data_IF_956761975945
#
_entry.id   IF_956761975945
#
_cell.length_a   1.000
_cell.length_b   1.000
_cell.length_c   1.000
_cell.angle_alpha   90.00
_cell.angle_beta   90.00
_cell.angle_gamma   90.00
#
_symmetry.space_group_name_H-M   'P 1'
#
loop_
_entity.id
_entity.type
_entity.pdbx_description
1 polymer ?
#
# COMPACT_ATOMS: atom_id res chain seq x y z
N UNK A 1 6.24 -4.10 6.60
CA UNK A 1 5.88 -3.62 7.54
C UNK A 1 4.15 -4.55 8.35
N UNK A 2 3.15 -4.41 7.34
CA UNK A 2 1.75 -5.34 7.58
C UNK A 2 2.36 -5.94 8.51
N UNK A 3 3.41 -6.91 7.84
CA UNK A 3 3.04 -8.38 8.87
C UNK A 3 4.46 -7.63 9.86
N UNK A 4 4.12 -6.73 11.03
CA UNK A 4 4.78 -6.45 12.09
C UNK A 4 5.16 -7.70 12.94
N UNK A 5 4.06 -8.48 13.09
CA UNK A 5 4.57 -10.12 14.17
C UNK A 5 4.35 -11.16 13.27
N UNK A 6 5.67 -12.15 12.47
CA UNK A 6 7.00 -11.78 13.02
C UNK A 6 7.74 -10.94 12.41
N UNK A 7 7.44 -10.42 11.49
CA UNK A 7 8.39 -9.15 11.03
C UNK A 7 8.93 -8.45 11.77
N UNK A 8 10.26 -8.01 12.09
CA UNK A 8 11.05 -6.73 12.44
C UNK A 8 11.32 -5.89 12.39
N UNK A 9 11.61 -6.01 10.50
CA UNK A 9 12.44 -5.47 9.40
C UNK A 9 12.82 -5.98 8.37
N UNK A 10 13.23 -5.26 7.57
CA UNK A 10 14.04 -6.01 6.29
C UNK A 10 15.46 -5.31 5.86
N UNK A 11 16.70 -5.94 5.22
CA UNK A 11 17.50 -5.55 4.86
C UNK A 11 18.14 -5.62 3.55
N UNK A 12 18.73 -4.50 2.85
CA UNK A 12 19.09 -4.98 2.26
C UNK A 12 20.98 -4.98 1.69
N UNK A 13 21.36 -6.63 0.78
CA UNK A 13 23.05 -7.08 0.91
C UNK A 13 23.14 -6.17 -0.01
N UNK A 14 23.06 -4.98 -0.78
CA UNK A 14 23.70 -4.25 -1.49
C UNK A 14 22.83 -2.85 -1.72
N UNK A 15 23.58 -1.77 -1.19
CA UNK A 15 22.64 -0.71 -1.62
C UNK A 15 23.06 0.10 -2.95
N UNK A 16 24.40 -0.11 -3.32
CA UNK A 16 24.58 0.52 -4.71
C UNK A 16 25.90 -0.52 -4.95
N UNK A 17 25.72 -0.86 -6.60
CA UNK A 17 26.90 -1.36 -7.45
C UNK A 17 28.13 -0.79 -7.52
N UNK A 18 28.85 -1.69 -7.57
CA UNK A 18 30.72 -1.11 -7.61
C UNK A 18 30.93 -0.87 -8.86
N UNK A 19 30.01 -1.55 -9.77
CA UNK A 19 30.77 -1.80 -11.62
C UNK A 19 29.07 -1.59 -12.18
N UNK A 20 29.37 -1.59 -13.54
CA UNK A 20 27.81 -1.42 -14.63
C UNK A 20 27.67 -3.07 -14.22
N UNK A 21 26.53 -3.67 -13.80
CA UNK A 21 26.30 -4.94 -13.39
C UNK A 21 24.51 -4.93 -13.31
N UNK A 22 23.96 -5.90 -13.29
CA UNK A 22 22.46 -6.52 -12.90
C UNK A 22 22.25 -6.80 -11.65
N UNK A 23 21.74 -5.88 -10.78
CA UNK A 23 22.11 -6.40 -9.54
C UNK A 23 20.87 -6.92 -8.42
N UNK A 24 21.17 -6.93 -7.50
CA UNK A 24 19.41 -6.31 -6.20
C UNK A 24 19.87 -4.74 -5.54
N UNK A 25 21.19 -4.25 -5.87
CA UNK A 25 21.16 -3.60 -5.44
C UNK A 25 20.32 -1.84 -5.77
N UNK A 26 19.80 -1.02 -5.08
CA UNK A 26 19.10 0.18 -5.09
C UNK A 26 19.22 1.73 -6.03
N UNK A 27 20.94 1.66 -5.53
CA UNK A 27 21.44 2.62 -6.77
C UNK A 27 22.23 1.84 -7.86
N UNK A 28 22.62 2.28 -9.09
CA UNK A 28 23.38 2.38 -9.70
C UNK A 28 24.83 2.11 -9.50
N UNK A 29 26.16 1.95 -10.03
CA UNK A 29 27.79 2.28 -9.90
C UNK A 29 28.15 4.30 -9.84
N UNK A 30 27.06 4.37 -10.55
CA UNK A 30 27.01 5.92 -11.07
C UNK A 30 26.28 6.63 -9.60
N UNK A 31 25.48 5.71 -8.79
CA UNK A 31 24.68 6.60 -7.86
C UNK A 31 23.45 6.85 -7.85
N UNK A 32 23.13 6.75 -8.99
CA UNK A 32 21.67 7.05 -9.46
C UNK A 32 20.73 5.76 -9.27
N UNK A 33 19.30 6.60 -8.78
CA UNK A 33 18.85 5.62 -8.19
C UNK A 33 18.00 4.64 -9.60
N UNK A 34 18.06 3.46 -8.82
CA UNK A 34 17.21 2.61 -9.48
C UNK A 34 15.65 2.65 -9.01
N UNK A 35 14.71 1.92 -10.13
CA UNK A 35 13.32 1.89 -9.88
C UNK A 35 12.69 1.29 -8.08
N UNK A 36 13.44 0.85 -7.96
CA UNK A 36 13.28 -0.29 -6.04
C UNK A 36 13.09 1.40 -5.71
N UNK A 37 13.76 2.47 -5.44
CA UNK A 37 14.30 3.39 -4.63
C UNK A 37 12.88 4.45 -4.49
N UNK A 38 12.22 4.35 -5.04
CA UNK A 38 10.96 4.70 -4.84
C UNK A 38 9.89 3.91 -4.08
N UNK A 39 10.11 2.51 -4.14
CA UNK A 39 8.92 1.97 -3.51
C UNK A 39 9.66 1.45 -1.86
N UNK A 40 10.93 1.33 -1.87
CA UNK A 40 11.66 1.51 -0.78
C UNK A 40 11.08 2.85 0.15
N UNK A 41 11.48 3.93 -0.75
CA UNK A 41 11.52 5.54 0.51
C UNK A 41 9.63 5.48 0.49
N UNK A 42 8.79 4.85 -0.01
CA UNK A 42 7.19 4.66 0.49
C UNK A 42 7.23 3.95 1.28
N UNK A 43 8.04 2.85 1.22
CA UNK A 43 7.65 1.60 2.00
C UNK A 43 8.21 1.79 3.89
N UNK A 44 9.61 2.98 3.56
CA UNK A 44 10.05 3.24 4.83
C UNK A 44 9.45 4.89 5.47
N UNK A 45 8.53 5.32 5.21
CA UNK A 45 8.24 6.70 5.36
C UNK A 45 7.50 6.14 6.99
N UNK A 46 7.50 7.14 8.14
CA UNK A 46 6.95 6.87 9.96
C UNK A 46 5.74 6.21 9.45
N UNK A 47 5.02 6.74 9.18
CA UNK A 47 3.42 6.38 8.78
C UNK A 47 3.02 5.86 7.18
N UNK A 48 2.69 4.82 7.15
CA UNK A 48 2.06 4.65 6.23
C UNK A 48 0.45 3.94 6.26
N UNK A 49 -0.20 4.14 4.83
CA UNK A 49 -1.96 3.20 4.44
C UNK A 49 -1.42 2.29 4.02
N UNK A 50 -1.87 1.18 4.34
CA UNK A 50 -1.69 -0.24 3.68
C UNK A 50 -2.97 -0.48 3.60
N UNK A 51 -3.45 -1.94 2.50
CA UNK A 51 -4.09 -2.73 2.61
C UNK A 51 -3.83 -4.19 2.29
N UNK A 52 -4.24 -5.19 3.12
CA UNK A 52 -3.95 -6.48 2.23
C UNK A 52 -3.54 -6.53 1.26
N UNK A 53 -2.84 -7.54 0.64
CA UNK A 53 -2.15 -7.81 -0.49
C UNK A 53 -3.51 -7.98 -1.64
N UNK A 54 -3.69 -7.12 -2.65
CA UNK A 54 -4.26 -6.95 -3.61
C UNK A 54 -3.72 -7.86 -4.97
N UNK A 55 -5.08 -9.11 -5.27
CA UNK A 55 -5.12 -9.75 -5.78
C UNK A 55 -4.27 -9.09 -7.54
N UNK A 56 -3.29 -9.75 -8.30
CA UNK A 56 -2.99 -9.09 -9.18
C UNK A 56 -3.65 -9.59 -11.01
N UNK A 57 -4.65 -10.36 -10.29
CA UNK A 57 -5.87 -10.94 -11.09
C UNK A 57 -6.56 -11.45 -10.45
N UNK A 58 -8.17 -11.00 -10.64
CA UNK A 58 -9.67 -11.62 -10.13
C UNK A 58 -10.67 -11.67 -11.85
N UNK A 59 -11.59 -12.23 -11.33
CA UNK A 59 -12.62 -12.51 -12.53
C UNK A 59 -13.81 -12.47 -12.13
N UNK A 60 -14.73 -11.93 -13.25
CA UNK A 60 -15.93 -11.54 -12.48
C UNK A 60 -16.82 -12.51 -11.73
N UNK A 61 -17.28 -11.65 -10.35
CA UNK A 61 -17.87 -12.64 -9.26
C UNK A 61 -17.41 -12.90 -7.93
N UNK A 62 -16.20 -12.69 -8.11
CA UNK A 62 -14.67 -12.94 -7.04
C UNK A 62 -15.18 -11.74 -6.18
N UNK A 63 -15.27 -12.85 -4.99
CA UNK A 63 -15.74 -11.50 -3.30
C UNK A 63 -14.31 -11.42 -3.22
N UNK A 64 -13.64 -9.94 -3.02
CA UNK A 64 -12.15 -9.59 -2.75
C UNK A 64 -12.81 -8.97 -1.63
N UNK A 65 -12.02 -9.24 0.05
CA UNK A 65 -12.00 -8.63 0.75
C UNK A 65 -10.42 -8.45 1.24
N UNK A 66 -10.20 -7.15 1.95
CA UNK A 66 -8.85 -6.53 2.09
C UNK A 66 -8.97 -5.63 3.68
N UNK A 67 -8.94 -6.00 4.51
CA UNK A 67 -8.50 -5.18 5.49
C UNK A 67 -7.10 -4.03 5.53
N UNK A 68 -7.45 -3.04 5.98
CA UNK A 68 -6.90 -1.48 5.44
C UNK A 68 -6.16 -1.54 6.85
N UNK A 69 -4.84 -1.30 6.70
CA UNK A 69 -3.99 -0.64 8.17
C UNK A 69 -3.43 0.73 7.86
N UNK A 70 -2.92 0.82 8.95
CA UNK A 70 -2.32 2.32 9.06
C UNK A 70 -1.42 1.62 10.07
N UNK A 71 0.04 1.62 9.57
CA UNK A 71 0.95 1.21 10.12
C UNK A 71 2.37 2.47 10.71
N UNK A 72 2.43 2.54 12.09
CA UNK A 72 2.98 3.71 12.47
C UNK A 72 4.07 3.50 13.64
N UNK A 73 5.51 4.32 12.90
CA UNK A 73 6.59 4.13 13.61
C UNK A 73 6.66 5.71 14.62
N UNK A 74 5.53 5.92 14.73
CA UNK A 74 6.04 7.63 15.45
C UNK A 74 5.54 6.77 17.04
N UNK A 75 5.97 7.36 17.93
CA UNK A 75 6.36 7.18 19.60
C UNK A 75 5.32 7.46 19.98
N UNK A 76 4.13 8.62 19.69
CA UNK A 76 2.73 8.94 20.51
C UNK A 76 2.05 8.84 19.59
N UNK A 77 0.83 8.03 19.79
CA UNK A 77 -0.71 7.86 19.43
C UNK A 77 -0.98 8.85 18.41
N UNK A 78 -1.48 7.76 16.77
CA UNK A 78 -2.05 9.28 16.39
C UNK A 78 -3.48 9.13 16.47
N UNK A 79 -4.53 10.01 16.67
CA UNK A 79 -5.64 10.32 17.01
C UNK A 79 -6.44 10.75 15.99
N UNK A 80 -8.02 10.93 15.80
CA UNK A 80 -8.64 11.51 14.68
C UNK A 80 -8.11 11.26 12.81
N UNK A 81 -7.79 10.05 12.80
CA UNK A 81 -7.47 9.77 11.58
C UNK A 81 -8.25 9.41 10.46
N UNK A 82 -8.28 10.36 9.84
CA UNK A 82 -9.48 10.19 8.36
C UNK A 82 -8.70 9.47 7.37
N UNK A 83 -9.19 7.75 6.84
CA UNK A 83 -8.29 6.84 6.16
C UNK A 83 -9.74 6.55 4.74
N UNK A 84 -9.23 6.94 3.76
CA UNK A 84 -10.13 5.97 2.34
C UNK A 84 -9.82 5.48 1.52
N UNK A 85 -10.47 4.74 0.62
CA UNK A 85 -10.34 3.63 -0.26
C UNK A 85 -11.23 3.87 -1.35
N UNK A 86 -10.36 4.40 -2.35
CA UNK A 86 -10.82 4.55 -3.86
C UNK A 86 -10.53 3.38 -4.66
N UNK A 87 -11.25 2.76 -4.81
CA UNK A 87 -11.55 1.80 -6.51
C UNK A 87 -12.07 1.74 -7.57
N UNK A 88 -11.21 1.83 -8.22
CA UNK A 88 -11.66 2.58 -9.94
C UNK A 88 -11.59 1.24 -10.75
N UNK A 89 -12.94 0.88 -11.56
CA UNK A 89 -12.69 0.10 -12.57
C UNK A 89 -13.64 0.15 -14.18
N UNK A 90 -13.28 -0.63 -14.85
CA UNK A 90 -14.02 0.00 -16.05
C UNK A 90 -15.34 -0.13 -15.93
N UNK A 91 -16.29 1.17 -16.10
CA UNK A 91 -17.48 1.27 -15.90
C UNK A 91 -18.15 2.01 -14.39
N UNK A 92 -16.95 1.73 -13.56
CA UNK A 92 -17.31 1.95 -11.90
C UNK A 92 -16.32 2.24 -10.73
N UNK A 93 -16.85 3.30 -9.73
CA UNK A 93 -15.66 3.19 -8.59
C UNK A 93 -16.91 3.11 -7.70
N UNK A 94 -15.67 2.51 -6.38
CA UNK A 94 -16.46 2.97 -5.19
C UNK A 94 -15.70 3.43 -4.04
N UNK A 95 -16.44 4.29 -3.44
CA UNK A 95 -15.31 4.66 -1.55
C UNK A 95 -15.92 4.15 -0.38
N UNK A 96 -14.49 3.82 -0.05
CA UNK A 96 -15.12 3.71 1.34
C UNK A 96 -14.15 4.29 2.27
N UNK A 97 -14.81 5.30 3.55
CA UNK A 97 -14.14 5.71 4.21
C UNK A 97 -14.33 5.25 5.44
N UNK A 98 -13.11 5.46 6.66
CA UNK A 98 -13.51 4.93 8.02
C UNK A 98 -12.51 6.28 8.49
N UNK A 99 -12.99 6.26 9.78
CA UNK A 99 -12.15 7.31 11.11
C UNK A 99 -11.41 5.99 12.32
N UNK A 100 -10.60 6.60 12.49
CA UNK A 100 -9.60 5.48 13.70
C UNK A 100 -8.67 6.14 14.18
N UNK A 101 -7.69 5.51 14.82
CA UNK A 101 -6.37 5.89 15.35
C UNK A 101 -5.56 4.76 15.24
N UNK A 102 -4.18 5.24 15.64
CA UNK A 102 -3.22 4.45 15.23
C UNK A 102 -2.02 4.12 16.57
N UNK A 103 -2.05 3.07 17.49
CA UNK A 103 -1.28 3.18 18.50
C UNK A 103 0.43 4.15 17.93
N UNK A 104 0.60 4.11 19.19
CA UNK A 104 2.67 4.17 19.19
C UNK A 104 3.03 3.01 18.50
N UNK A 105 4.06 3.28 17.54
CA UNK A 105 4.75 1.70 17.45
C UNK A 105 4.14 0.85 16.75
N UNK A 106 3.76 0.95 16.42
CA UNK A 106 2.02 -0.05 15.70
C UNK A 106 1.24 -0.37 14.64
N UNK A 107 0.94 -1.57 14.52
CA UNK A 107 0.18 -1.54 13.15
C UNK A 107 -0.87 -1.52 13.37
N UNK A 108 -2.21 -0.87 13.20
CA UNK A 108 -3.42 -0.33 13.47
C UNK A 108 -4.78 -0.87 12.34
N UNK A 109 -5.43 -2.22 12.34
CA UNK A 109 -6.61 -2.20 11.69
C UNK A 109 -8.16 -0.89 11.60
N UNK A 110 -7.60 -0.66 10.47
CA UNK A 110 -8.86 0.70 10.56
C UNK A 110 -10.28 0.65 9.92
N UNK A 111 -10.50 -0.27 9.03
CA UNK A 111 -11.24 -0.64 8.14
C UNK A 111 -11.30 -2.12 7.40
N UNK A 112 -12.51 -2.33 6.37
CA UNK A 112 -12.50 -3.33 5.13
C UNK A 112 -13.01 -3.23 3.96
N UNK A 113 -12.20 -3.54 3.03
CA UNK A 113 -12.85 -3.67 1.44
C UNK A 113 -13.70 -4.32 1.57
N UNK A 114 -14.79 -4.32 1.20
CA UNK A 114 -15.78 -5.72 0.42
C UNK A 114 -16.07 -5.37 -0.88
N UNK A 115 -15.85 -6.31 -1.74
CA UNK A 115 -16.17 -6.06 -3.22
C UNK A 115 -16.32 -6.83 -3.63
N UNK A 116 -17.69 -7.02 -4.42
CA UNK A 116 -17.99 -8.44 -5.50
C UNK A 116 -17.44 -7.57 -6.69
N UNK A 117 -16.28 -8.42 -7.70
CA UNK A 117 -15.77 -7.85 -8.99
C UNK A 117 -17.15 -8.37 -9.81
N UNK A 118 -16.99 -7.22 -10.58
CA UNK A 118 -18.48 -6.48 -11.38
C UNK A 118 -18.10 -7.69 -13.26
N UNK A 119 -19.29 -7.77 -13.73
CA UNK A 119 -18.82 -8.61 -14.88
C UNK A 119 -18.34 -7.47 -16.48
N UNK A 120 -16.96 -6.98 -15.73
CA UNK A 120 -16.25 -6.48 -16.78
C UNK A 120 -14.93 -6.71 -16.72
N UNK A 121 -14.25 -6.60 -17.66
CA UNK A 121 -12.69 -6.62 -18.23
C UNK A 121 -11.82 -5.31 -18.18
N UNK A 122 -10.69 -5.75 -17.94
CA UNK A 122 -9.66 -4.48 -17.76
C UNK A 122 -8.90 -4.17 -16.38
N UNK A 123 -8.40 -2.59 -16.06
CA UNK A 123 -7.78 -2.44 -15.06
C UNK A 123 -8.46 -2.52 -13.89
N UNK A 124 -7.95 -2.67 -12.86
CA UNK A 124 -8.31 -1.92 -11.44
C UNK A 124 -7.59 -1.32 -10.50
N UNK A 125 -7.85 -0.11 -10.46
CA UNK A 125 -6.66 0.70 -9.40
C UNK A 125 -7.15 0.51 -7.67
N UNK A 126 -6.96 0.34 -7.14
CA UNK A 126 -7.34 0.98 -5.68
C UNK A 126 -6.11 2.02 -4.94
N UNK A 127 -6.80 3.15 -4.50
CA UNK A 127 -5.89 4.23 -4.04
C UNK A 127 -6.29 4.39 -2.69
N UNK A 128 -5.55 4.37 -1.67
CA UNK A 128 -5.13 4.90 -0.16
C UNK A 128 -4.83 6.22 0.20
N UNK A 129 -5.88 7.06 0.80
CA UNK A 129 -5.10 8.22 1.48
C UNK A 129 -5.76 7.96 2.56
N UNK A 130 -4.44 8.47 3.54
CA UNK A 130 -4.28 8.77 5.01
C UNK A 130 -4.35 10.19 5.62
N UNK A 131 -5.28 11.10 6.16
CA UNK A 131 -5.29 12.37 6.62
C UNK A 131 -5.03 12.63 8.19
N UNK A 132 -4.82 13.15 8.49
CA UNK A 132 -4.49 13.40 9.74
C UNK A 132 -4.26 15.04 10.52
N UNK A 133 -5.61 15.78 11.32
CA UNK A 133 -5.69 17.14 10.88
C UNK A 133 -6.28 17.95 9.77
N UNK A 134 -6.74 17.49 8.71
CA UNK A 134 -7.15 17.85 7.22
C UNK A 134 -6.14 17.13 6.76
N UNK A 135 -5.03 17.31 6.78
CA UNK A 135 -3.71 16.92 6.06
C UNK A 135 -3.25 15.48 5.28
N UNK A 136 -2.97 15.19 4.18
CA UNK A 136 -2.62 14.12 3.76
C UNK A 136 -1.38 14.21 4.13
N UNK A 137 -1.28 12.60 4.75
CA UNK A 137 0.08 12.34 5.28
C UNK A 137 0.59 10.89 4.96
N UNK A 138 -0.26 9.87 4.17
CA UNK A 138 0.46 9.02 3.88
C UNK A 138 -0.74 8.80 2.60
N UNK A 139 -0.11 8.04 1.01
CA UNK A 139 -1.30 7.16 0.62
C UNK A 139 -0.24 6.20 -0.08
N UNK A 140 -1.31 5.15 -0.90
CA UNK A 140 -0.76 4.29 -1.53
C UNK A 140 -1.75 4.23 -2.70
N UNK A 141 -0.95 3.00 -3.88
CA UNK A 141 -1.83 2.24 -4.95
C UNK A 141 -1.54 1.24 -5.27
N UNK A 142 -2.57 0.37 -5.13
CA UNK A 142 -2.30 -0.96 -5.79
C UNK A 142 -2.99 -1.05 -7.73
N UNK A 143 -2.53 -2.27 -7.81
CA UNK A 143 -2.70 -1.99 -9.46
C UNK A 143 -2.79 -3.68 -9.95
N UNK A 144 -4.23 -4.31 -10.51
CA UNK A 144 -4.43 -5.68 -10.75
C UNK A 144 -5.54 -5.66 -12.13
N UNK A 145 -5.74 -6.45 -12.66
CA UNK A 145 -6.53 -6.54 -13.79
C UNK A 145 -7.57 -7.40 -13.75
N UNK A 146 -8.72 -6.93 -13.93
CA UNK A 146 -10.39 -8.43 -14.61
C UNK A 146 -10.12 -8.97 -15.68
N UNK A 147 -9.95 -10.54 -15.04
CA UNK A 147 -10.12 -10.85 -16.46
C UNK A 147 -11.14 -11.94 -16.42
N UNK A 148 -11.93 -11.10 -18.26
CA UNK A 148 -13.11 -11.83 -18.56
C UNK A 148 -12.58 -13.62 -18.60
N UNK A 149 -14.16 -14.67 -18.07
CA UNK A 149 -13.67 -15.76 -18.51
C UNK A 149 -13.60 -16.10 -19.95
#
# INVERSE_FOLDING_TARGET
RLKYKPTGGFTFSALADCRPAISFAIFDHDRQPKHAVAGVKAACQPVIVVADRMPIEVHPGDAVLLDVHVVSDEREPLHDLDVSAHLVWPGGEHTWAWRGQAGADSVSRIGSINWVVPTVSGPVELHLRLRHNGNEIASNSYRGDIRGG
#
